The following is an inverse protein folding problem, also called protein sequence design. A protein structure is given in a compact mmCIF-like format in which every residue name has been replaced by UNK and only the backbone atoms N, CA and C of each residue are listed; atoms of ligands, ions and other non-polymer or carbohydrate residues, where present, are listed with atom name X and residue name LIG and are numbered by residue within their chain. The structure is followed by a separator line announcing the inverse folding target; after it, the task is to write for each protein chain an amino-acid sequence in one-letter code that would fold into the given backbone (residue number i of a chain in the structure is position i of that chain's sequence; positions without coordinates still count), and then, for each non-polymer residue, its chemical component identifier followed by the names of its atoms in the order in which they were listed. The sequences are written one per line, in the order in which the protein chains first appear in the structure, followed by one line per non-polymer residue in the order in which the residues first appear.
data_IF_997981719015
#
_entry.id   IF_997981719015
#
_cell.length_a   1.000
_cell.length_b   1.000
_cell.length_c   1.000
_cell.angle_alpha   90.00
_cell.angle_beta   90.00
_cell.angle_gamma   90.00
#
_symmetry.space_group_name_H-M   'P 1'
#
loop_
_entity.id
_entity.type
_entity.pdbx_description
1 polymer ?
#
# COMPACT_ATOMS: atom_id res chain seq x y z
N UNK A 1 12.78 18.99 -4.03
CA UNK A 1 12.55 17.88 -4.80
C UNK A 1 13.08 17.26 -5.62
N UNK A 2 13.95 17.78 -6.11
CA UNK A 2 14.95 16.35 -6.80
C UNK A 2 15.50 15.45 -5.72
N UNK A 3 15.92 14.81 -4.99
CA UNK A 3 16.79 13.84 -3.96
C UNK A 3 15.03 12.98 -3.71
N UNK A 4 14.25 13.09 -4.18
CA UNK A 4 13.00 12.82 -3.69
C UNK A 4 11.99 11.95 -4.81
N UNK A 5 13.18 12.63 -6.18
CA UNK A 5 11.89 11.82 -7.39
C UNK A 5 12.22 10.49 -7.39
N UNK A 6 13.21 9.79 -7.40
CA UNK A 6 13.08 8.12 -7.18
C UNK A 6 12.57 7.47 -5.82
N UNK A 7 11.90 8.07 -5.49
CA UNK A 7 10.65 7.09 -4.67
C UNK A 7 9.47 7.99 -5.27
N UNK A 8 9.21 9.00 -5.58
CA UNK A 8 7.75 9.87 -6.06
C UNK A 8 7.61 8.92 -7.37
N UNK A 9 8.53 8.87 -8.50
CA UNK A 9 8.30 8.36 -10.08
C UNK A 9 7.44 6.98 -9.33
N UNK A 10 8.46 5.52 -9.08
CA UNK A 10 7.85 4.68 -8.75
C UNK A 10 6.78 4.38 -7.89
N UNK A 11 6.02 5.57 -6.63
CA UNK A 11 4.71 5.25 -6.03
C UNK A 11 3.84 5.98 -7.20
N UNK A 12 4.04 7.01 -7.73
CA UNK A 12 3.22 7.29 -9.05
C UNK A 12 2.41 6.28 -9.94
N UNK A 13 3.63 5.77 -10.62
CA UNK A 13 3.82 4.39 -11.09
C UNK A 13 2.98 3.25 -10.80
N UNK A 14 2.71 2.92 -9.43
CA UNK A 14 2.28 1.88 -8.61
C UNK A 14 0.41 2.54 -8.68
N UNK A 15 0.78 3.90 -8.27
CA UNK A 15 -1.03 4.34 -8.18
C UNK A 15 -1.42 4.25 -9.35
N UNK A 16 -0.76 4.99 -10.49
CA UNK A 16 -1.63 4.72 -11.49
C UNK A 16 -1.61 3.00 -11.90
N UNK A 17 -1.38 1.81 -12.12
CA UNK A 17 -1.40 0.48 -11.83
C UNK A 17 -2.76 0.22 -10.98
N UNK A 18 -2.87 0.51 -9.88
CA UNK A 18 -3.37 0.33 -9.01
C UNK A 18 -5.15 1.07 -9.40
N UNK A 19 -4.70 2.27 -9.78
CA UNK A 19 -6.22 2.69 -10.42
C UNK A 19 -6.32 1.92 -11.64
N UNK A 20 -6.09 1.55 -12.58
CA UNK A 20 -6.27 0.70 -13.60
C UNK A 20 -6.82 -0.79 -12.97
N UNK A 21 -6.31 -1.37 -12.08
CA UNK A 21 -6.76 -2.79 -11.58
C UNK A 21 -7.34 -2.49 -11.14
N UNK A 22 -8.04 -1.87 -10.10
CA UNK A 22 -9.51 -1.18 -9.63
C UNK A 22 -10.67 -1.26 -10.17
N UNK A 23 -10.22 -0.06 -11.95
CA UNK A 23 -11.56 -0.32 -13.10
C UNK A 23 -11.54 -1.66 -13.16
N UNK A 24 -10.78 -2.44 -13.60
CA UNK A 24 -10.97 -3.26 -14.53
C UNK A 24 -11.59 -4.20 -13.47
N UNK A 25 -11.28 -4.47 -12.00
CA UNK A 25 -11.62 -5.66 -10.78
C UNK A 25 -13.32 -5.12 -11.23
N UNK A 26 -13.99 -4.04 -11.29
CA UNK A 26 -15.17 -3.16 -11.07
C UNK A 26 -15.57 -3.87 -12.60
N UNK A 27 -15.16 -4.02 -13.41
CA UNK A 27 -15.26 -4.37 -15.19
C UNK A 27 -15.90 -5.83 -14.88
N UNK A 28 -14.49 -6.47 -14.45
CA UNK A 28 -14.95 -7.99 -14.01
C UNK A 28 -15.95 -8.55 -13.61
N UNK A 29 -16.67 -7.57 -12.72
CA UNK A 29 -18.11 -7.70 -11.66
C UNK A 29 -19.16 -7.46 -12.35
N UNK A 30 -19.05 -6.68 -13.86
CA UNK A 30 -20.18 -6.17 -14.58
C UNK A 30 -20.80 -4.45 -14.22
N UNK A 31 -20.24 -3.78 -13.62
CA UNK A 31 -19.64 -2.00 -13.42
C UNK A 31 -18.48 -1.46 -14.67
N UNK A 32 -18.74 -1.34 -15.49
CA UNK A 32 -17.82 -0.65 -16.62
C UNK A 32 -17.61 0.62 -16.01
N UNK A 33 -16.76 1.08 -15.68
CA UNK A 33 -16.44 2.74 -15.60
C UNK A 33 -15.30 3.19 -16.51
N UNK A 34 -15.17 4.39 -17.45
CA UNK A 34 -14.66 4.93 -18.56
C UNK A 34 -13.26 5.30 -17.86
N UNK A 35 -12.10 4.10 -17.93
CA UNK A 35 -10.76 4.41 -17.65
C UNK A 35 -10.28 5.96 -16.91
N UNK A 36 -10.34 6.52 -18.76
CA UNK A 36 -9.87 7.71 -18.71
C UNK A 36 -10.35 8.76 -17.72
N UNK A 37 -12.13 8.63 -17.37
CA UNK A 37 -12.42 9.72 -17.14
C UNK A 37 -12.27 9.48 -15.24
N UNK A 38 -12.42 7.78 -14.74
CA UNK A 38 -12.53 7.41 -13.38
C UNK A 38 -10.57 8.13 -12.92
N UNK A 39 -9.55 7.79 -13.93
CA UNK A 39 -8.23 8.51 -14.08
C UNK A 39 -7.97 10.29 -13.46
N UNK A 40 -9.18 10.85 -14.72
CA UNK A 40 -8.48 11.85 -14.28
C UNK A 40 -9.52 12.64 -12.84
N UNK A 41 -10.52 11.78 -12.33
CA UNK A 41 -10.85 12.08 -11.04
C UNK A 41 -10.16 12.15 -10.34
N UNK A 42 -9.38 10.74 -10.10
CA UNK A 42 -8.35 10.13 -9.17
C UNK A 42 -7.27 11.46 -8.87
N UNK A 43 -7.03 12.35 -9.87
CA UNK A 43 -5.63 12.86 -10.33
C UNK A 43 -6.30 14.06 -9.67
N UNK A 44 -7.15 14.67 -9.75
CA UNK A 44 -7.91 15.66 -9.64
C UNK A 44 -8.10 15.93 -8.05
N UNK A 45 -8.61 14.69 -7.85
CA UNK A 45 -9.21 14.45 -6.04
C UNK A 45 -7.90 14.29 -5.10
N UNK A 46 -6.43 13.85 -5.85
CA UNK A 46 -5.21 13.69 -5.27
C UNK A 46 -4.98 15.38 -5.22
N UNK A 47 -4.90 16.23 -6.19
CA UNK A 47 -4.23 17.42 -6.02
C UNK A 47 -5.16 18.35 -5.04
N UNK A 48 -6.62 17.71 -5.07
CA UNK A 48 -7.44 18.82 -4.00
C UNK A 48 -7.39 18.18 -2.77
N UNK A 49 -6.87 16.80 -2.50
CA UNK A 49 -6.37 16.07 -0.79
C UNK A 49 -4.87 17.24 -1.02
N UNK A 50 -3.90 17.32 -1.56
CA UNK A 50 -2.20 17.40 -1.54
C UNK A 50 -2.95 19.23 -1.19
N UNK A 51 -3.67 20.27 -1.67
CA UNK A 51 -3.85 21.21 -1.26
C UNK A 51 -4.82 21.59 0.39
N UNK A 52 -4.35 20.70 0.97
CA UNK A 52 -5.50 20.80 2.49
C UNK A 52 -4.37 19.73 3.39
N UNK A 53 -2.87 19.25 2.53
CA UNK A 53 -1.84 18.97 3.18
C UNK A 53 -2.12 17.72 3.20
N UNK A 54 -2.90 16.39 2.64
CA UNK A 54 -2.34 15.18 2.40
C UNK A 54 -1.27 15.09 1.10
N UNK A 55 -0.40 14.03 2.25
CA UNK A 55 0.59 13.43 1.50
C UNK A 55 0.48 12.50 0.40
N UNK A 56 -0.87 11.49 0.88
CA UNK A 56 -1.25 10.24 -0.07
C UNK A 56 -1.93 10.80 -1.30
N UNK A 57 -1.40 10.12 -2.43
CA UNK A 57 -2.32 9.86 -3.78
C UNK A 57 -3.81 9.06 -3.05
N UNK A 58 -4.94 9.88 -3.96
CA UNK A 58 -5.84 9.11 -3.57
C UNK A 58 -5.78 8.29 -4.78
N UNK A 59 -6.54 6.93 -5.03
CA UNK A 59 -6.25 5.70 -5.62
C UNK A 59 -8.06 5.47 -5.72
N UNK A 60 -8.53 4.19 -6.72
CA UNK A 60 -9.50 3.51 -7.11
C UNK A 60 -9.61 2.69 -6.12
N UNK A 61 -10.83 1.99 -5.39
CA UNK A 61 -10.78 0.83 -4.29
C UNK A 61 -11.09 -0.43 -4.49
N UNK A 62 -9.94 -1.34 -4.73
CA UNK A 62 -9.93 -2.09 -5.06
C UNK A 62 -11.03 -3.79 -4.45
N UNK A 63 -11.89 -3.59 -3.46
CA UNK A 63 -13.13 -3.73 -2.57
C UNK A 63 -14.22 -3.62 -3.26
N UNK A 64 -14.21 -2.98 -4.67
CA UNK A 64 -15.80 -3.17 -5.31
C UNK A 64 -16.43 -4.20 -5.78
N UNK A 65 -15.64 -5.31 -6.36
CA UNK A 65 -16.23 -6.30 -6.08
C UNK A 65 -16.86 -7.21 -4.99
N UNK A 66 -16.26 -7.38 -3.84
CA UNK A 66 -16.18 -7.74 -2.75
C UNK A 66 -17.56 -7.29 -1.92
N UNK A 67 -17.63 -5.63 -1.97
CA UNK A 67 -19.00 -4.56 -1.73
C UNK A 67 -19.88 -5.81 -2.76
N UNK A 68 -19.94 -5.60 -3.85
CA UNK A 68 -21.20 -5.65 -4.87
C UNK A 68 -21.62 -6.82 -4.26
N UNK A 69 -20.66 -8.09 -4.35
CA UNK A 69 -21.27 -10.00 -4.12
C UNK A 69 -21.89 -8.95 -2.26
N UNK A 70 -21.50 -8.40 -1.81
CA UNK A 70 -22.61 -7.85 -0.37
C UNK A 70 -23.93 -7.30 -0.92
N UNK A 71 -24.04 -6.91 -2.07
CA UNK A 71 -25.26 -6.33 -2.91
C UNK A 71 -25.41 -4.73 -2.34
N UNK A 72 -23.92 -4.01 -2.06
CA UNK A 72 -23.89 -2.52 -1.99
C UNK A 72 -24.03 -2.28 -3.30
N UNK A 73 -24.31 -1.18 -3.51
CA UNK A 73 -24.36 -0.18 -5.02
C UNK A 73 -24.20 1.64 -5.32
N UNK A 74 -24.68 1.87 -5.76
CA UNK A 74 -23.43 3.15 -6.06
C UNK A 74 -24.02 3.91 -4.79
N UNK A 75 -24.88 4.37 -4.65
CA UNK A 75 -25.75 4.83 -2.86
C UNK A 75 -24.71 4.75 -1.73
N UNK A 76 -23.72 3.55 -1.46
CA UNK A 76 -23.45 3.62 -0.34
C UNK A 76 -21.82 4.24 -0.48
N UNK A 77 -21.47 4.16 -1.99
CA UNK A 77 -19.91 5.13 -1.75
C UNK A 77 -20.80 6.50 -1.72
N UNK A 78 -21.84 7.16 -2.07
CA UNK A 78 -22.19 8.63 -1.50
C UNK A 78 -22.47 8.71 -0.15
N UNK A 79 -23.28 7.33 0.52
CA UNK A 79 -23.07 7.67 1.95
C UNK A 79 -22.01 7.99 2.55
N UNK A 80 -21.13 7.09 2.38
CA UNK A 80 -20.01 6.64 3.03
C UNK A 80 -18.94 8.42 3.16
N UNK A 81 -19.08 8.56 1.88
CA UNK A 81 -18.45 9.90 1.70
C UNK A 81 -18.99 11.53 2.23
N UNK A 82 -20.43 11.22 2.60
CA UNK A 82 -21.12 11.97 3.34
C UNK A 82 -20.54 11.73 4.79
N UNK A 83 -21.11 10.45 5.33
CA UNK A 83 -20.42 10.70 6.33
C UNK A 83 -18.88 10.85 6.90
N UNK A 84 -17.75 10.33 6.11
CA UNK A 84 -16.51 10.76 6.18
C UNK A 84 -16.18 12.43 6.17
N UNK A 85 -16.96 12.80 5.57
CA UNK A 85 -16.99 14.75 5.27
C UNK A 85 -17.52 15.15 6.95
N UNK A 86 -18.53 14.62 7.27
CA UNK A 86 -19.05 14.61 9.00
C UNK A 86 -18.37 14.31 10.21
N UNK A 87 -17.39 13.03 9.91
CA UNK A 87 -16.67 12.71 10.75
C UNK A 87 -15.20 13.75 10.78
N UNK A 88 -15.06 14.19 9.82
CA UNK A 88 -13.62 15.20 9.36
C UNK A 88 -14.31 16.61 10.15
N UNK A 89 -15.07 17.13 9.66
CA UNK A 89 -15.43 18.36 9.69
C UNK A 89 -15.66 19.01 11.18
N UNK A 90 -16.44 17.69 12.00
CA UNK A 90 -16.92 17.56 13.53
C UNK A 90 -15.67 17.43 14.22
N UNK A 91 -14.36 16.63 13.55
CA UNK A 91 -13.11 16.35 14.60
C UNK A 91 -13.31 15.45 14.92
N UNK A 92 -14.46 14.47 14.94
CA UNK A 92 -14.90 12.89 15.53
C UNK A 92 -13.71 12.41 15.28
N UNK A 93 -13.31 12.39 14.27
CA UNK A 93 -11.72 11.35 14.17
C UNK A 93 -11.20 10.78 15.07
N UNK A 94 -10.46 12.37 15.66
CA UNK A 94 -10.23 12.17 17.06
C UNK A 94 -10.59 11.36 17.77
N UNK A 95 -11.64 11.19 18.48
CA UNK A 95 -12.50 10.43 19.25
C UNK A 95 -13.03 8.82 18.88
N UNK A 96 -13.01 8.76 17.58
CA UNK A 96 -12.93 7.28 17.07
C UNK A 96 -11.43 6.38 17.09
N UNK A 97 -10.45 7.41 16.85
CA UNK A 97 -9.29 7.17 16.69
C UNK A 97 -9.35 6.48 18.06
N UNK A 98 -9.23 7.34 19.32
CA UNK A 98 -9.42 7.08 21.01
C UNK A 98 -10.18 5.63 21.29
N UNK A 99 -11.17 5.70 20.16
CA UNK A 99 -12.55 4.63 20.85
C UNK A 99 -11.75 2.86 20.33
N UNK A 100 -11.20 3.11 18.98
CA UNK A 100 -11.04 1.99 18.44
C UNK A 100 -9.40 1.40 18.45
N UNK A 101 -9.51 0.59 19.24
CA UNK A 101 -7.91 -0.31 19.94
C UNK A 101 -6.98 -0.60 18.21
N UNK A 102 -6.20 0.08 18.18
CA UNK A 102 -5.26 -0.13 17.35
C UNK A 102 -4.77 -1.58 16.68
N UNK A 103 -5.13 -2.68 18.04
CA UNK A 103 -5.07 -4.16 17.54
C UNK A 103 -6.09 -4.63 16.99
N UNK A 104 -7.35 -3.98 17.05
CA UNK A 104 -8.42 -4.64 16.14
C UNK A 104 -8.39 -4.00 14.93
N UNK A 105 -7.48 -2.74 14.63
CA UNK A 105 -7.25 -2.36 13.11
C UNK A 105 -6.22 -3.42 12.23
N UNK A 106 -5.16 -3.79 13.46
CA UNK A 106 -4.21 -4.46 12.75
C UNK A 106 -4.96 -5.93 12.84
N UNK A 107 -5.54 -6.81 13.10
CA UNK A 107 -6.32 -7.57 13.10
C UNK A 107 -7.04 -7.54 11.43
N UNK A 108 -7.57 -6.38 11.41
CA UNK A 108 -8.67 -6.29 10.05
C UNK A 108 -7.21 -6.32 9.01
N UNK A 109 -6.71 -5.68 8.80
CA UNK A 109 -5.29 -5.44 8.01
C UNK A 109 -4.48 -6.43 7.69
N UNK A 110 -4.74 -7.60 8.74
CA UNK A 110 -3.86 -8.95 8.13
C UNK A 110 -4.70 -9.58 7.50
N UNK A 111 -6.27 -9.66 7.82
CA UNK A 111 -7.25 -10.73 7.05
C UNK A 111 -7.01 -9.67 5.77
N UNK A 112 -7.32 -8.57 5.22
CA UNK A 112 -7.17 -7.87 3.97
C UNK A 112 -6.03 -8.33 3.20
N UNK A 113 -5.10 -8.03 3.99
CA UNK A 113 -3.91 -8.88 3.44
C UNK A 113 -3.81 -10.08 2.85
N UNK A 114 -4.15 -10.84 4.03
CA UNK A 114 -4.20 -12.59 3.48
C UNK A 114 -5.44 -12.03 2.02
N UNK A 115 -6.42 -12.08 1.80
CA UNK A 115 -7.49 -12.20 0.86
C UNK A 115 -7.82 -11.57 -0.24
N UNK A 116 -6.41 -10.84 -0.14
CA UNK A 116 -6.12 -9.91 -1.28
C UNK A 116 -4.59 -10.85 -1.95
N UNK A 117 -4.08 -11.22 -1.23
CA UNK A 117 -2.65 -12.03 -1.84
C UNK A 117 -3.56 -13.18 -1.88
N UNK A 118 -4.79 -14.02 -1.54
CA UNK A 118 -5.12 -15.07 -1.81
C UNK A 118 -5.76 -14.89 -3.45
N UNK A 119 -6.70 -13.92 -3.56
CA UNK A 119 -7.11 -13.57 -4.58
C UNK A 119 -6.18 -13.82 -5.80
N UNK A 120 -4.82 -12.64 -5.46
CA UNK A 120 -3.83 -12.78 -6.50
C UNK A 120 -3.25 -13.95 -6.79
N UNK A 121 -3.32 -15.00 -5.95
CA UNK A 121 -2.58 -16.37 -6.73
C UNK A 121 -3.82 -17.13 -7.11
N UNK A 122 -4.95 -16.94 -7.19
CA UNK A 122 -6.48 -17.54 -7.56
C UNK A 122 -6.85 -17.00 -8.99
N UNK A 123 -6.37 -15.72 -9.25
CA UNK A 123 -6.17 -15.45 -10.83
C UNK A 123 -4.87 -15.21 -11.52
N UNK A 124 -3.70 -15.79 -10.47
CA UNK A 124 -2.66 -15.30 -11.46
C UNK A 124 -2.22 -17.32 -12.30
N UNK A 125 -2.13 -16.88 -14.06
CA UNK A 125 -1.58 -17.88 -13.92
C UNK A 125 0.22 -18.54 -13.75
N UNK A 126 -0.01 -20.34 -13.16
CA UNK A 126 0.90 -21.14 -12.46
C UNK A 126 2.21 -20.79 -13.11
N UNK A 127 2.56 -20.57 -14.31
CA UNK A 127 3.87 -20.11 -14.69
C UNK A 127 4.44 -18.69 -14.10
N UNK A 128 3.61 -18.08 -13.68
CA UNK A 128 4.03 -16.70 -13.41
C UNK A 128 4.14 -16.42 -11.94
N UNK A 129 3.60 -17.81 -11.02
CA UNK A 129 3.71 -18.12 -9.37
C UNK A 129 5.22 -17.96 -8.80
N UNK A 130 6.41 -18.33 -9.11
CA UNK A 130 7.01 -17.63 -8.88
C UNK A 130 7.78 -16.37 -9.27
N UNK A 131 7.95 -15.92 -10.08
CA UNK A 131 8.11 -14.66 -10.57
C UNK A 131 7.65 -13.57 -9.56
N UNK A 132 5.95 -14.13 -9.29
CA UNK A 132 5.16 -12.94 -8.10
C UNK A 132 6.31 -13.56 -6.86
N UNK A 133 6.58 -14.95 -6.37
CA UNK A 133 6.95 -15.09 -5.20
C UNK A 133 8.48 -14.31 -4.96
N UNK A 134 9.48 -14.24 -6.05
CA UNK A 134 10.56 -13.85 -6.23
C UNK A 134 10.55 -11.96 -6.07
N UNK A 135 9.24 -11.62 -6.70
CA UNK A 135 9.56 -9.99 -6.70
C UNK A 135 9.00 -9.69 -5.26
N UNK A 136 8.67 -10.14 -4.29
CA UNK A 136 8.16 -10.48 -2.66
C UNK A 136 9.71 -10.10 -2.07
N UNK A 137 10.44 -10.87 -2.15
CA UNK A 137 12.02 -10.97 -1.65
C UNK A 137 11.95 -9.81 -0.96
N UNK A 138 12.41 -8.49 -1.90
CA UNK A 138 12.75 -7.15 -2.26
C UNK A 138 11.73 -6.56 -0.43
N UNK A 139 10.58 -6.68 -1.05
CA UNK A 139 9.68 -5.76 0.24
C UNK A 139 9.93 -6.88 1.35
N UNK A 140 10.03 -7.94 1.62
CA UNK A 140 10.37 -8.47 2.73
C UNK A 140 11.46 -8.00 3.52
N UNK A 141 12.62 -7.78 2.71
CA UNK A 141 14.12 -7.86 3.09
C UNK A 141 13.63 -5.89 3.77
N UNK A 142 12.87 -4.88 2.56
CA UNK A 142 12.80 -3.64 3.26
C UNK A 142 11.73 -3.24 4.55
N UNK A 143 10.93 -4.69 5.11
CA UNK A 143 9.97 -4.83 6.07
C UNK A 143 10.79 -5.17 7.33
N UNK A 144 12.09 -6.12 7.19
CA UNK A 144 12.86 -6.68 7.99
C UNK A 144 13.51 -5.58 8.55
N UNK A 145 14.22 -4.74 7.26
CA UNK A 145 14.79 -3.54 7.61
C UNK A 145 14.54 -2.09 8.41
N UNK A 146 12.93 -1.73 8.62
CA UNK A 146 12.16 -1.41 8.79
C UNK A 146 12.33 -1.23 10.37
N UNK A 147 12.06 -2.80 10.67
CA UNK A 147 11.70 -3.33 12.13
C UNK A 147 13.22 -3.14 12.77
N UNK A 148 14.28 -3.79 12.11
CA UNK A 148 15.69 -3.51 13.13
C UNK A 148 15.71 -1.70 13.58
N UNK A 149 15.60 -0.91 12.48
CA UNK A 149 15.45 0.50 12.71
C UNK A 149 14.98 0.72 13.63
N UNK A 150 13.08 0.46 13.53
CA UNK A 150 12.41 0.46 14.72
C UNK A 150 13.24 -0.02 16.15
N UNK A 151 13.47 -0.87 15.97
CA UNK A 151 14.05 -1.64 17.32
C UNK A 151 15.23 -0.97 18.07
N UNK A 152 16.16 -0.51 16.68
CA UNK A 152 17.13 0.12 17.15
C UNK A 152 16.88 1.98 18.02
N UNK A 153 16.16 2.37 17.09
CA UNK A 153 15.38 4.01 18.22
C UNK A 153 14.86 3.43 18.90
N UNK A 154 14.22 2.49 19.38
CA UNK A 154 13.31 1.78 20.43
C UNK A 154 14.33 2.09 21.44
N UNK A 155 15.89 1.13 21.57
CA UNK A 155 16.69 1.50 22.56
C UNK A 155 17.50 2.85 22.34
N UNK A 156 17.51 3.62 21.92
CA UNK A 156 17.63 4.97 21.86
C UNK A 156 19.03 5.19 20.87
N UNK A 157 19.10 4.59 19.97
CA UNK A 157 20.32 4.72 18.42
C UNK A 157 19.48 4.36 17.83
N UNK A 158 20.59 4.99 16.57
CA UNK A 158 20.02 4.69 15.53
C UNK A 158 20.85 3.67 14.37
N UNK A 159 20.58 3.02 12.92
CA UNK A 159 21.53 2.00 12.97
C UNK A 159 22.88 2.68 11.72
N UNK A 160 22.85 3.75 11.90
CA UNK A 160 24.08 4.32 11.42
C UNK A 160 24.99 4.54 12.24
N UNK A 161 24.60 4.54 13.54
CA UNK A 161 25.57 4.87 14.51
C UNK A 161 25.93 3.61 15.24
N UNK A 162 26.02 1.96 14.41
CA UNK A 162 26.05 0.78 15.11
C UNK A 162 26.97 0.46 13.84
N UNK A 163 28.29 -0.35 14.39
CA UNK A 163 29.05 -1.04 12.74
C UNK A 163 28.15 -2.21 12.27
N UNK A 164 28.77 -2.81 11.35
CA UNK A 164 28.18 -3.76 10.51
C UNK A 164 28.84 -5.17 11.22
N UNK A 165 30.05 -5.14 11.86
CA UNK A 165 30.61 -5.67 13.41
C UNK A 165 29.91 -6.06 14.50
N UNK A 166 28.54 -5.04 14.49
CA UNK A 166 28.05 -5.17 16.09
C UNK A 166 27.06 -6.09 15.32
N UNK A 167 26.50 -5.80 14.19
CA UNK A 167 25.35 -6.65 13.90
C UNK A 167 25.57 -7.78 13.49
N UNK A 168 27.39 -8.15 13.03
CA UNK A 168 27.58 -9.50 12.90
C UNK A 168 27.46 -10.72 13.97
N UNK A 169 28.17 -9.83 14.96
CA UNK A 169 27.92 -10.60 16.21
C UNK A 169 26.90 -11.13 16.74
N UNK A 170 25.72 -10.66 16.71
CA UNK A 170 23.85 -11.27 16.47
C UNK A 170 23.91 -11.78 15.31
N UNK A 171 24.60 -12.35 14.39
CA UNK A 171 24.51 -13.28 12.91
C UNK A 171 23.21 -12.57 12.15
N UNK A 172 23.26 -10.71 12.26
CA UNK A 172 22.48 -9.92 11.63
C UNK A 172 23.00 -9.22 10.34
N UNK A 173 22.99 -10.03 9.14
CA UNK A 173 23.69 -9.44 7.84
C UNK A 173 23.02 -7.93 7.34
N UNK A 174 23.29 -6.89 8.56
CA UNK A 174 22.55 -5.40 7.96
C UNK A 174 22.60 -5.29 6.98
N UNK A 175 23.92 -5.27 5.80
CA UNK A 175 24.76 -4.90 4.54
C UNK A 175 23.95 -5.76 3.52
N UNK A 176 23.50 -6.71 3.75
CA UNK A 176 22.71 -7.78 2.67
C UNK A 176 21.07 -7.10 2.69
N UNK A 177 20.44 -6.84 4.17
CA UNK A 177 19.53 -6.33 4.27
C UNK A 177 19.35 -5.27 3.76
N UNK A 178 19.84 -4.25 4.32
CA UNK A 178 20.15 -2.82 3.16
C UNK A 178 19.86 -3.15 1.92
N UNK A 179 21.04 -3.70 1.50
CA UNK A 179 21.20 -3.70 0.02
C UNK A 179 19.97 -4.02 -0.63
N UNK A 180 19.24 -5.56 -0.21
CA UNK A 180 17.69 -5.70 -0.67
C UNK A 180 16.61 -5.00 -0.61
N UNK A 181 16.75 -4.47 0.50
CA UNK A 181 15.75 -3.14 0.92
C UNK A 181 15.66 -2.18 0.62
N UNK A 182 16.87 -1.63 0.02
CA UNK A 182 16.90 -0.44 -0.69
C UNK A 182 16.39 -0.22 -1.68
N UNK A 183 15.00 0.63 -1.79
CA UNK A 183 14.27 0.77 -3.56
C UNK A 183 13.39 -0.66 -3.50
N UNK A 184 13.16 -1.56 -2.52
CA UNK A 184 12.35 -2.59 -2.74
C UNK A 184 11.09 -2.69 -3.44
N UNK A 185 10.70 -1.78 -3.34
CA UNK A 185 9.21 -1.18 -4.54
C UNK A 185 9.70 -0.87 -6.05
N UNK A 186 11.09 -0.54 -6.74
CA UNK A 186 11.35 -0.21 -7.66
C UNK A 186 11.78 -1.72 -7.88
N UNK A 187 12.81 -2.45 -7.21
CA UNK A 187 13.32 -3.83 -7.69
C UNK A 187 12.33 -4.56 -7.69
N UNK A 188 11.47 -4.88 -6.98
CA UNK A 188 10.12 -5.89 -6.96
C UNK A 188 9.04 -5.84 -8.18
N UNK A 189 8.71 -4.33 -8.67
CA UNK A 189 8.12 -3.80 -10.22
C UNK A 189 9.11 -4.35 -11.28
N UNK A 190 10.76 -4.52 -10.90
CA UNK A 190 11.58 -4.58 -12.07
C UNK A 190 11.20 -5.95 -12.57
N UNK A 191 11.64 -6.74 -11.23
CA UNK A 191 11.85 -8.70 -10.75
C UNK A 191 10.73 -8.96 -11.64
N UNK A 192 9.18 -8.46 -11.21
CA UNK A 192 7.58 -8.95 -11.77
C UNK A 192 7.70 -8.90 -13.23
N UNK A 193 8.39 -7.55 -13.68
CA UNK A 193 8.10 -6.92 -15.17
C UNK A 193 9.21 -7.49 -16.00
N UNK A 194 10.49 -8.37 -15.75
CA UNK A 194 11.53 -8.75 -16.38
C UNK A 194 11.57 -10.36 -16.60
N UNK A 195 10.88 -11.13 -15.21
CA UNK A 195 10.50 -12.41 -15.47
C UNK A 195 9.54 -12.83 -16.02
#
# INVERSE_FOLDING_TARGET
IFPFLPVIIPLQINNFLSTLQGIEAAKAVGDSYPERRSMVMDGCSTMLGSLFGNPFPTTVYFGHPGWKELGARAGFSLVNAVAYLLICLTGLTGVLMALIPTEAVMVLLVFVGFSVTASTFQELDKKYVNVVLLSLVPILFQYIQTQISSSVQAAGTTVEALTAAQFAEYSVPIQGIQYLGNGAFLSSLLLAGLL
#
